data_IF_916547181056
#
_entry.id   IF_916547181056
#
_cell.length_a   1.000
_cell.length_b   1.000
_cell.length_c   1.000
_cell.angle_alpha   90.00
_cell.angle_beta   90.00
_cell.angle_gamma   90.00
#
_symmetry.space_group_name_H-M   'P 1'
#
loop_
_entity.id
_entity.type
_entity.pdbx_description
1 polymer ?
#
# COMPACT_ATOMS: atom_id res chain seq x y z
N UNK A 1 -1.13 -9.57 7.77
CA UNK A 1 -1.53 -9.04 6.83
C UNK A 1 -2.75 -8.39 6.91
N UNK A 2 -2.76 -7.42 5.95
CA UNK A 2 -3.45 -6.43 6.14
C UNK A 2 -4.09 -6.50 4.55
N UNK A 3 -4.90 -5.11 4.43
CA UNK A 3 -5.74 -4.80 2.82
C UNK A 3 -5.82 -3.25 3.17
N UNK A 4 -6.15 -2.97 1.72
CA UNK A 4 -6.07 -1.43 1.60
C UNK A 4 -7.54 -1.21 0.93
N UNK A 5 -8.66 -0.18 1.57
CA UNK A 5 -9.63 0.32 0.90
C UNK A 5 -9.08 1.62 -0.08
N UNK A 6 -9.82 1.80 -1.04
CA UNK A 6 -10.17 3.01 -1.92
C UNK A 6 -11.38 3.74 -1.69
N UNK A 7 -11.25 4.68 -0.75
CA UNK A 7 -12.57 5.75 -0.29
C UNK A 7 -12.44 6.76 -1.51
N UNK A 8 -13.89 7.12 -2.22
CA UNK A 8 -14.07 8.09 -2.35
C UNK A 8 -13.93 9.43 -1.36
N UNK A 9 -13.87 10.35 -1.23
CA UNK A 9 -14.13 11.42 -0.19
C UNK A 9 -14.55 12.68 -0.77
N UNK A 10 -15.20 13.05 -1.92
CA UNK A 10 -15.45 14.06 -2.74
C UNK A 10 -16.68 14.60 -1.70
N UNK A 11 -17.30 13.88 -1.54
CA UNK A 11 -18.85 14.52 -0.34
C UNK A 11 -18.12 14.06 0.97
N UNK A 12 -17.29 14.48 1.85
CA UNK A 12 -17.31 14.38 3.27
C UNK A 12 -18.51 14.03 4.37
N UNK A 13 -19.54 14.59 3.56
CA UNK A 13 -20.60 13.94 4.47
C UNK A 13 -21.25 12.14 3.72
N UNK A 14 -21.03 11.82 2.96
CA UNK A 14 -21.01 10.95 2.53
C UNK A 14 -20.18 9.90 1.87
N UNK A 15 -18.82 9.49 2.42
CA UNK A 15 -17.93 8.73 1.91
C UNK A 15 -18.25 7.28 1.25
N UNK A 16 -17.90 7.12 0.24
CA UNK A 16 -18.09 5.70 -0.58
C UNK A 16 -16.84 5.17 -0.91
N UNK A 17 -17.11 3.80 -0.66
CA UNK A 17 -16.03 2.65 -0.98
C UNK A 17 -15.95 2.27 -2.45
N UNK A 18 -14.94 2.55 -3.09
CA UNK A 18 -14.77 2.53 -4.84
C UNK A 18 -14.22 1.13 -5.09
N UNK A 19 -13.11 0.50 -3.95
CA UNK A 19 -12.70 -0.59 -4.28
C UNK A 19 -11.80 -1.30 -3.42
N UNK A 20 -11.31 -2.41 -3.10
CA UNK A 20 -10.82 -3.21 -2.32
C UNK A 20 -9.59 -3.57 -2.31
N UNK A 21 -8.45 -3.39 -2.71
CA UNK A 21 -6.97 -3.81 -2.57
C UNK A 21 -6.75 -5.28 -1.56
N UNK A 22 -7.28 -6.41 -2.19
CA UNK A 22 -6.90 -7.05 -1.87
C UNK A 22 -5.66 -8.31 -1.89
N UNK A 23 -4.81 -7.54 -2.24
CA UNK A 23 -3.38 -8.31 -2.72
C UNK A 23 -2.93 -7.71 -1.04
N UNK A 24 -2.57 -8.63 -0.06
CA UNK A 24 -2.56 -8.29 1.32
C UNK A 24 -1.23 -7.96 1.10
N UNK A 25 -1.18 -6.80 1.71
CA UNK A 25 0.02 -6.16 2.55
C UNK A 25 0.35 -6.59 3.59
N UNK A 26 1.73 -6.46 3.49
CA UNK A 26 2.61 -6.83 5.56
C UNK A 26 2.98 -5.55 5.57
N UNK A 27 2.05 -4.59 6.31
CA UNK A 27 2.01 -3.47 6.72
C UNK A 27 3.40 -3.54 8.28
N UNK A 28 4.07 -2.93 8.27
CA UNK A 28 5.27 -3.14 9.41
C UNK A 28 4.52 -1.77 10.16
N UNK A 29 4.18 -2.98 11.72
CA UNK A 29 3.39 -1.52 12.40
C UNK A 29 4.49 -0.22 12.65
N UNK A 30 3.68 0.71 12.43
CA UNK A 30 3.68 2.49 12.45
C UNK A 30 4.03 2.75 11.23
N UNK A 31 4.49 2.01 10.26
CA UNK A 31 4.97 2.72 8.67
C UNK A 31 3.65 3.15 7.85
N UNK A 32 3.48 4.76 7.65
CA UNK A 32 3.18 5.61 6.83
C UNK A 32 2.95 4.95 5.59
N UNK A 33 2.02 5.39 4.80
CA UNK A 33 1.71 5.45 3.38
C UNK A 33 1.89 6.78 2.99
N UNK A 34 3.23 6.44 1.48
CA UNK A 34 3.13 8.09 1.27
C UNK A 34 2.36 7.80 -0.41
N UNK A 35 1.65 8.94 -0.89
CA UNK A 35 1.55 8.96 -2.08
C UNK A 35 2.56 10.23 -3.12
N UNK A 36 3.00 9.47 -4.33
CA UNK A 36 3.43 10.23 -5.27
C UNK A 36 2.84 9.82 -6.62
N UNK A 37 2.77 11.05 -7.30
CA UNK A 37 2.92 10.68 -8.66
C UNK A 37 1.68 9.24 -9.36
N UNK A 38 0.71 9.42 -8.67
CA UNK A 38 -0.31 8.39 -8.91
C UNK A 38 0.44 7.13 -8.57
N UNK A 39 1.21 7.11 -7.24
CA UNK A 39 1.88 5.33 -6.94
C UNK A 39 1.14 5.78 -5.13
N UNK A 40 0.81 4.52 -4.61
CA UNK A 40 1.09 4.44 -3.34
C UNK A 40 2.43 3.76 -2.98
N UNK A 41 3.25 4.22 -1.93
CA UNK A 41 4.26 3.46 -1.40
C UNK A 41 4.04 3.38 -0.31
N UNK A 42 3.90 1.57 -0.13
CA UNK A 42 3.21 0.81 1.42
C UNK A 42 4.38 0.10 1.48
N UNK A 43 5.19 0.10 2.80
CA UNK A 43 5.87 -0.68 3.36
C UNK A 43 5.58 -2.08 3.63
N UNK A 44 6.40 -2.89 3.00
CA UNK A 44 5.82 -4.63 3.29
C UNK A 44 6.46 -5.16 3.92
N UNK A 45 7.00 -4.89 5.66
CA UNK A 45 7.23 -5.65 6.53
C UNK A 45 9.06 -5.38 6.69
N UNK A 46 9.36 -7.07 6.49
CA UNK A 46 10.98 -7.19 6.49
C UNK A 46 11.03 -7.35 4.66
N UNK A 47 10.36 -7.72 4.04
CA UNK A 47 9.93 -7.69 1.99
C UNK A 47 10.64 -6.45 1.64
N UNK A 48 10.45 -5.08 2.47
CA UNK A 48 10.63 -3.91 1.15
C UNK A 48 9.51 -3.02 1.48
N UNK A 49 8.94 -2.37 -0.05
CA UNK A 49 8.47 -1.77 -0.43
C UNK A 49 7.76 -2.18 -1.74
N UNK A 50 6.15 -2.10 -1.52
CA UNK A 50 5.19 -2.59 -2.61
C UNK A 50 4.50 -1.31 -3.39
N UNK A 51 4.78 -1.36 -4.34
CA UNK A 51 3.91 0.03 -5.01
C UNK A 51 2.83 -0.49 -5.83
N UNK A 52 1.88 0.53 -5.81
CA UNK A 52 0.53 0.16 -6.25
C UNK A 52 0.05 1.55 -7.08
N UNK A 53 0.19 1.45 -8.20
CA UNK A 53 -0.50 2.30 -9.25
C UNK A 53 -1.66 2.46 -8.98
N UNK A 54 -2.10 3.21 -8.58
CA UNK A 54 -3.63 4.26 -8.10
C UNK A 54 -4.28 5.15 -9.21
N UNK A 55 -3.73 5.46 -10.35
CA UNK A 55 -4.01 6.16 -11.35
C UNK A 55 -5.52 6.27 -11.76
N UNK A 56 -6.41 4.93 -11.80
CA UNK A 56 -7.41 4.59 -12.15
C UNK A 56 -7.82 4.06 -10.67
N UNK A 57 -8.53 4.54 -9.77
CA UNK A 57 -8.41 4.30 -8.60
C UNK A 57 -9.57 2.89 -8.25
N UNK A 58 -10.48 3.13 -9.52
CA UNK A 58 -11.76 1.32 -9.55
C UNK A 58 -11.25 0.32 -9.84
N UNK A 59 -9.94 0.38 -10.26
CA UNK A 59 -8.76 -0.49 -10.85
C UNK A 59 -7.46 -0.40 -10.57
N UNK A 60 -7.12 -0.75 -9.19
CA UNK A 60 -5.92 -0.28 -8.37
C UNK A 60 -4.84 -1.41 -9.01
N UNK A 61 -3.40 -1.36 -9.72
CA UNK A 61 -2.41 -2.10 -10.17
C UNK A 61 -1.42 -1.99 -9.53
N UNK A 62 -1.12 -3.52 -9.26
CA UNK A 62 0.52 -3.34 -8.51
C UNK A 62 1.67 -3.23 -9.88
N UNK A 63 2.45 -2.37 -9.36
CA UNK A 63 3.62 -1.90 -10.53
C UNK A 63 4.50 -2.64 -10.55
N UNK A 64 5.05 -2.89 -8.87
CA UNK A 64 6.62 -3.77 -8.36
C UNK A 64 6.46 -3.99 -7.38
N UNK A 65 7.79 -4.97 -7.22
CA UNK A 65 7.93 -5.57 -5.57
C UNK A 65 9.70 -4.77 -5.76
N UNK A 66 9.87 -3.96 -4.74
CA UNK A 66 11.70 -2.95 -4.59
C UNK A 66 12.12 -3.77 -3.51
N UNK A 67 12.47 -4.91 -3.07
CA UNK A 67 12.89 -5.70 -2.52
C UNK A 67 14.44 -4.72 -1.74
N UNK A 68 13.78 -4.42 -0.66
CA UNK A 68 15.17 -3.79 0.31
C UNK A 68 15.40 -4.82 1.13
N UNK A 69 16.68 -5.79 0.57
CA UNK A 69 17.33 -6.83 1.41
C UNK A 69 17.92 -5.79 2.60
N UNK A 70 17.07 -5.94 3.45
CA UNK A 70 17.45 -5.43 5.01
C UNK A 70 18.21 -6.60 5.43
N UNK A 71 19.55 -6.71 5.52
CA UNK A 71 20.55 -7.84 6.28
C UNK A 71 20.21 -7.67 7.41
N UNK A 72 19.18 -8.28 8.00
CA UNK A 72 19.45 -8.30 9.69
C UNK A 72 20.30 -9.35 9.54
N UNK A 73 21.82 -8.60 10.67
CA UNK A 73 22.69 -9.44 11.21
C UNK A 73 21.95 -9.37 12.68
N UNK A 74 21.69 -10.69 12.76
CA UNK A 74 21.14 -11.05 14.44
C UNK A 74 20.22 -11.45 14.59
N UNK A 75 19.51 -12.49 14.83
CA UNK A 75 18.65 -13.07 15.58
C UNK A 75 19.50 -13.91 16.98
N UNK A 76 20.38 -13.30 17.91
CA UNK A 76 21.12 -14.41 19.20
C UNK A 76 19.70 -14.76 20.01
#
# INVERSE_FOLDING_TARGET
IDYLDIIDVSDPSNPTIINHYNKGIHSAFGSGIEFLNNTLYVPDGNYGLELIDVFDPSNPTQFTFCFFYVHHPFYV
#
